data_IF_365734378725
#
_entry.id   IF_365734378725
#
_cell.length_a   1.000
_cell.length_b   1.000
_cell.length_c   1.000
_cell.angle_alpha   90.00
_cell.angle_beta   90.00
_cell.angle_gamma   90.00
#
_symmetry.space_group_name_H-M   'P 1'
#
loop_
_entity.id
_entity.type
_entity.pdbx_description
1 polymer ?
#
# COMPACT_ATOMS: atom_id res chain seq x y z
N UNK A 1 -29.62 38.01 9.45
CA UNK A 1 -29.32 37.49 7.87
C UNK A 1 -29.41 36.22 7.85
N UNK A 2 -30.32 35.30 7.16
CA UNK A 2 -30.17 34.03 6.74
C UNK A 2 -29.71 34.08 5.00
N UNK A 3 -28.46 33.14 5.08
CA UNK A 3 -28.24 33.37 3.65
C UNK A 3 -28.83 32.70 3.11
N UNK A 4 -29.25 33.39 1.54
CA UNK A 4 -30.01 32.92 0.46
C UNK A 4 -28.79 32.67 -0.13
N UNK A 5 -28.58 31.07 -0.68
CA UNK A 5 -27.20 30.96 -1.71
C UNK A 5 -27.57 29.43 -1.65
N UNK A 6 -27.01 28.50 -2.43
CA UNK A 6 -26.71 26.89 -2.68
C UNK A 6 -25.22 26.75 -1.62
N UNK A 7 -25.50 25.80 -0.73
CA UNK A 7 -23.90 25.80 0.02
C UNK A 7 -23.28 25.66 -0.64
N UNK A 8 -22.26 26.93 -0.80
CA UNK A 8 -20.69 27.49 -1.07
C UNK A 8 -19.73 26.32 -0.26
N UNK A 9 -18.86 25.67 -1.01
CA UNK A 9 -17.80 25.43 0.18
C UNK A 9 -16.61 26.41 -0.48
N UNK A 10 -16.18 27.11 0.86
CA UNK A 10 -14.38 27.67 0.50
C UNK A 10 -13.22 26.47 0.42
N UNK A 11 -13.08 27.14 -0.60
CA UNK A 11 -11.49 26.78 -1.44
C UNK A 11 -10.57 27.47 -0.90
N UNK A 12 -9.24 26.59 -0.55
CA UNK A 12 -7.91 27.47 -0.16
C UNK A 12 -6.95 27.00 -1.05
N UNK A 13 -6.54 27.39 -2.28
CA UNK A 13 -5.22 27.08 -3.11
C UNK A 13 -3.75 27.37 -2.55
N UNK A 14 -2.94 26.67 -2.61
CA UNK A 14 -1.39 27.27 -2.17
C UNK A 14 -0.96 26.96 -3.87
N UNK A 15 -0.09 27.78 -4.06
CA UNK A 15 0.72 27.45 -5.51
C UNK A 15 2.29 27.69 -4.74
N UNK A 16 2.88 27.30 -5.75
CA UNK A 16 4.67 26.86 -5.49
C UNK A 16 5.04 28.08 -5.10
N UNK A 17 4.54 29.06 -6.15
CA UNK A 17 5.31 30.52 -5.74
C UNK A 17 4.53 30.82 -4.17
N UNK A 18 4.05 30.41 -3.26
CA UNK A 18 3.89 30.69 -1.92
C UNK A 18 2.28 31.98 -2.27
N UNK A 19 2.05 32.01 -3.51
CA UNK A 19 0.64 32.59 -3.75
C UNK A 19 -0.85 31.91 -2.81
N UNK A 20 -1.77 32.51 -2.44
CA UNK A 20 -2.72 31.67 -1.72
C UNK A 20 -3.49 32.06 -2.35
N UNK A 21 -5.03 31.45 -3.32
CA UNK A 21 -6.20 31.89 -3.58
C UNK A 21 -7.15 31.39 -2.83
N UNK A 22 -8.06 31.98 -2.58
CA UNK A 22 -9.31 32.02 -1.56
C UNK A 22 -10.56 32.10 -2.39
N UNK A 23 -11.28 31.28 -2.40
CA UNK A 23 -12.72 31.31 -3.65
C UNK A 23 -13.95 30.32 -3.03
N UNK A 24 -14.70 31.10 -2.94
CA UNK A 24 -16.20 30.19 -2.92
C UNK A 24 -16.98 29.75 -4.03
N UNK A 25 -17.01 28.17 -4.25
CA UNK A 25 -17.11 27.96 -5.19
C UNK A 25 -18.02 26.47 -4.55
N UNK A 26 -19.27 26.30 -5.54
CA UNK A 26 -20.48 25.09 -5.22
C UNK A 26 -19.79 23.82 -6.06
N UNK A 27 -19.06 24.12 -6.66
CA UNK A 27 -18.56 22.84 -7.79
C UNK A 27 -16.92 22.45 -7.50
N UNK A 28 -16.15 21.17 -8.16
CA UNK A 28 -15.28 21.28 -7.92
C UNK A 28 -14.10 21.45 -8.95
N UNK A 29 -12.72 21.17 -8.63
CA UNK A 29 -11.53 21.69 -9.44
C UNK A 29 -11.86 21.37 -10.65
N UNK A 30 -11.90 21.39 -11.98
CA UNK A 30 -12.11 20.29 -13.52
C UNK A 30 -13.56 20.45 -13.46
N UNK A 31 -14.37 21.34 -13.27
CA UNK A 31 -15.97 21.53 -13.39
C UNK A 31 -15.51 22.96 -14.41
N UNK A 32 -16.61 22.88 -15.41
CA UNK A 32 -16.41 23.61 -16.39
C UNK A 32 -16.73 25.49 -15.84
N UNK A 33 -17.22 25.14 -14.52
CA UNK A 33 -17.53 26.93 -13.59
C UNK A 33 -17.06 26.92 -13.13
N UNK A 34 -15.67 25.87 -12.71
CA UNK A 34 -14.88 26.43 -11.69
C UNK A 34 -14.37 27.80 -12.00
N UNK A 35 -14.31 28.72 -10.96
CA UNK A 35 -13.93 30.04 -10.97
C UNK A 35 -12.38 30.49 -10.52
N UNK A 36 -11.47 29.38 -9.88
CA UNK A 36 -10.12 29.10 -9.74
C UNK A 36 -9.37 29.33 -10.94
N UNK A 37 -8.04 29.76 -11.07
CA UNK A 37 -7.09 29.58 -11.90
C UNK A 37 -6.36 28.42 -12.65
N UNK A 38 -6.55 27.51 -11.62
CA UNK A 38 -5.59 25.98 -11.99
C UNK A 38 -7.26 25.03 -11.84
N UNK A 39 -7.45 24.61 -13.48
CA UNK A 39 -8.79 24.30 -13.64
C UNK A 39 -8.26 22.45 -13.44
N UNK A 40 -7.85 22.10 -12.29
CA UNK A 40 -7.90 21.12 -12.45
C UNK A 40 -7.33 20.73 -10.73
N UNK A 41 -7.03 19.27 -10.19
CA UNK A 41 -6.75 19.09 -9.14
C UNK A 41 -5.29 19.23 -9.44
N UNK A 42 -4.54 19.45 -7.66
CA UNK A 42 -3.40 19.47 -7.84
C UNK A 42 -2.75 18.35 -8.18
N UNK A 43 -1.57 18.04 -8.72
CA UNK A 43 -0.64 17.32 -8.99
C UNK A 43 0.22 17.05 -8.26
N UNK A 44 0.44 15.80 -7.21
CA UNK A 44 1.60 15.71 -6.64
C UNK A 44 3.25 16.27 -7.35
N UNK A 45 3.84 17.45 -6.62
CA UNK A 45 5.44 17.39 -6.87
C UNK A 45 6.52 16.46 -6.96
N UNK A 46 7.20 16.59 -7.95
CA UNK A 46 8.19 15.71 -8.27
C UNK A 46 9.01 15.43 -6.55
N UNK A 47 9.06 16.16 -5.72
CA UNK A 47 9.84 16.03 -4.59
C UNK A 47 8.54 15.26 -3.42
N UNK A 48 7.04 15.44 -3.75
CA UNK A 48 6.25 14.55 -2.97
C UNK A 48 6.54 13.01 -3.83
N UNK A 49 6.35 12.99 -5.09
CA UNK A 49 5.86 11.78 -6.05
C UNK A 49 7.61 11.06 -5.64
N UNK A 50 8.85 11.62 -5.16
CA UNK A 50 9.70 10.83 -5.11
C UNK A 50 9.65 10.28 -3.49
N UNK A 51 9.17 11.15 -2.74
CA UNK A 51 9.05 10.82 -1.68
C UNK A 51 8.34 9.55 -0.69
N UNK A 52 7.27 9.61 -1.53
CA UNK A 52 6.49 8.47 -1.79
C UNK A 52 7.08 6.95 -2.43
N UNK A 53 7.85 7.27 -2.95
CA UNK A 53 8.63 6.08 -3.69
C UNK A 53 9.71 5.54 -3.02
N UNK A 54 9.99 6.28 -2.17
CA UNK A 54 11.27 5.92 -1.40
C UNK A 54 10.77 5.41 -0.37
N UNK A 55 9.50 5.40 0.52
CA UNK A 55 8.46 5.07 1.97
C UNK A 55 8.07 4.00 0.99
N UNK A 56 7.73 3.51 -0.02
CA UNK A 56 7.32 2.62 -0.44
C UNK A 56 8.07 1.72 -0.98
N UNK A 57 9.47 1.79 -1.17
CA UNK A 57 10.19 0.95 -1.85
C UNK A 57 11.04 0.61 0.15
N UNK A 58 10.95 1.29 1.16
CA UNK A 58 11.42 0.62 2.25
C UNK A 58 10.57 -0.32 2.60
N UNK A 59 9.36 -0.13 3.10
CA UNK A 59 8.31 -1.18 3.04
C UNK A 59 8.46 -2.46 2.27
N UNK A 60 8.82 -2.62 1.29
CA UNK A 60 8.68 -3.36 0.36
C UNK A 60 10.10 -4.29 0.89
N UNK A 61 11.08 -3.87 0.75
CA UNK A 61 12.71 -3.99 1.63
C UNK A 61 12.21 -4.76 2.71
N UNK A 62 11.56 -4.72 3.81
CA UNK A 62 11.44 -4.84 5.34
C UNK A 62 10.67 -5.91 5.03
N UNK A 63 9.24 -6.09 3.68
CA UNK A 63 8.56 -7.15 3.77
C UNK A 63 9.52 -8.57 3.20
N UNK A 64 10.47 -8.10 2.42
CA UNK A 64 11.38 -9.28 1.37
C UNK A 64 12.18 -9.77 2.92
N UNK A 65 12.31 -9.08 4.00
CA UNK A 65 13.44 -9.17 4.61
C UNK A 65 12.24 -10.36 5.67
N UNK A 66 11.38 -9.62 6.19
CA UNK A 66 10.24 -10.78 7.06
C UNK A 66 10.13 -12.13 6.31
N UNK A 67 10.02 -12.39 5.26
CA UNK A 67 9.72 -13.41 3.89
C UNK A 67 10.60 -14.47 4.25
N UNK A 68 11.93 -13.86 3.61
CA UNK A 68 12.89 -14.52 4.08
C UNK A 68 13.54 -15.01 5.17
N UNK A 69 13.47 -14.26 6.47
CA UNK A 69 13.40 -14.55 7.43
C UNK A 69 12.80 -16.19 8.05
N UNK A 70 11.62 -15.93 7.65
CA UNK A 70 10.77 -16.69 7.56
C UNK A 70 10.63 -18.19 6.99
N UNK A 71 11.44 -17.80 5.83
CA UNK A 71 12.08 -19.08 4.91
C UNK A 71 13.03 -19.93 5.92
N UNK A 72 14.12 -19.16 6.41
CA UNK A 72 15.01 -19.81 6.70
C UNK A 72 14.90 -20.66 8.56
N UNK A 73 14.21 -19.75 9.25
CA UNK A 73 13.75 -19.35 10.57
C UNK A 73 12.57 -19.72 11.07
N UNK A 74 11.80 -20.86 11.87
CA UNK A 74 10.59 -21.07 12.02
C UNK A 74 10.90 -22.21 13.44
N UNK A 75 10.20 -21.01 14.20
CA UNK A 75 10.14 -21.81 16.19
C UNK A 75 8.76 -22.95 15.90
N UNK A 76 9.06 -23.80 16.67
CA UNK A 76 8.04 -24.97 16.98
C UNK A 76 6.57 -24.46 16.97
N UNK A 77 6.88 -23.27 18.00
CA UNK A 77 5.45 -22.50 18.23
C UNK A 77 4.61 -21.67 17.60
N UNK A 78 5.54 -21.10 16.25
CA UNK A 78 5.26 -20.40 15.12
C UNK A 78 4.47 -21.47 14.44
N UNK A 79 4.91 -22.68 14.29
CA UNK A 79 4.39 -23.55 13.08
C UNK A 79 3.34 -24.43 13.52
N UNK A 80 2.55 -24.49 15.09
CA UNK A 80 1.59 -24.74 15.42
C UNK A 80 1.15 -23.82 15.35
N UNK A 81 0.86 -22.14 15.45
CA UNK A 81 0.12 -21.56 15.41
C UNK A 81 -0.35 -20.85 13.62
N UNK A 82 0.62 -21.00 12.87
CA UNK A 82 0.25 -21.05 11.50
C UNK A 82 -0.24 -22.75 10.82
N UNK A 83 -0.28 -24.07 11.78
CA UNK A 83 -1.36 -24.72 11.33
C UNK A 83 -2.79 -24.63 11.68
N UNK A 84 -2.90 -24.31 12.84
CA UNK A 84 -4.29 -23.80 13.19
C UNK A 84 -5.10 -22.42 12.37
N UNK A 85 -3.98 -21.04 11.98
CA UNK A 85 -4.56 -20.53 10.68
C UNK A 85 -4.88 -21.30 9.73
N UNK A 86 -3.72 -22.18 9.08
CA UNK A 86 -4.44 -23.08 7.76
C UNK A 86 -5.69 -23.96 7.79
N UNK A 87 -5.38 -24.89 9.13
CA UNK A 87 -6.32 -25.24 9.67
C UNK A 87 -8.10 -24.43 9.36
N UNK A 88 -8.42 -23.44 9.99
CA UNK A 88 -9.25 -23.12 10.08
C UNK A 88 -9.62 -22.30 8.62
N UNK A 89 -8.26 -21.99 8.08
CA UNK A 89 -8.89 -20.87 6.59
C UNK A 89 -8.57 -21.73 5.33
N UNK A 90 -7.94 -22.76 5.49
CA UNK A 90 -7.31 -22.89 4.15
C UNK A 90 -7.07 -24.83 4.65
N UNK A 91 -8.41 -25.14 5.05
CA UNK A 91 -8.08 -27.01 5.27
C UNK A 91 -7.67 -27.93 4.02
N UNK A 92 -8.06 -27.41 2.86
CA UNK A 92 -8.08 -27.87 1.62
C UNK A 92 -6.42 -28.06 1.33
N UNK A 93 -5.89 -27.12 1.68
CA UNK A 93 -4.40 -26.89 1.19
C UNK A 93 -3.07 -27.33 2.10
N UNK A 94 -3.62 -28.38 3.40
CA UNK A 94 -2.90 -28.87 4.47
C UNK A 94 -3.37 -30.16 4.46
N UNK A 95 -4.67 -30.88 3.71
CA UNK A 95 -5.38 -31.84 4.19
C UNK A 95 -4.30 -33.32 4.42
N UNK A 96 -3.29 -33.27 3.27
CA UNK A 96 -2.12 -34.10 3.37
C UNK A 96 -0.93 -34.16 4.30
N UNK A 97 -0.78 -33.36 4.97
CA UNK A 97 -0.01 -32.99 6.22
C UNK A 97 -0.50 -34.12 7.42
N UNK A 98 0.28 -34.28 8.19
CA UNK A 98 -0.09 -34.99 9.45
C UNK A 98 -0.10 -34.00 10.45
N UNK A 99 0.40 -32.80 10.15
CA UNK A 99 0.37 -32.01 11.24
C UNK A 99 1.17 -31.17 11.26
N UNK A 100 1.65 -29.75 12.61
CA UNK A 100 2.52 -28.59 12.49
C UNK A 100 4.25 -29.18 12.46
N UNK A 101 4.28 -30.35 13.44
CA UNK A 101 5.57 -31.28 13.06
C UNK A 101 5.95 -31.85 11.67
N UNK A 102 4.67 -32.22 10.49
CA UNK A 102 5.50 -32.57 9.64
C UNK A 102 6.34 -32.12 8.74
N UNK A 103 7.46 -32.84 8.92
CA UNK A 103 8.74 -31.68 7.93
C UNK A 103 8.78 -31.65 6.74
N UNK A 104 7.44 -32.63 5.74
CA UNK A 104 6.90 -31.84 5.09
C UNK A 104 6.02 -30.37 4.84
N UNK A 105 4.97 -30.44 6.10
CA UNK A 105 4.62 -28.95 6.36
C UNK A 105 5.58 -27.49 6.49
N UNK A 106 6.51 -28.35 7.56
CA UNK A 106 7.82 -27.38 7.17
C UNK A 106 8.44 -26.34 5.97
N UNK A 107 8.71 -27.64 5.29
CA UNK A 107 9.20 -27.37 3.83
C UNK A 107 8.32 -26.61 3.21
N UNK A 108 6.93 -27.25 2.86
CA UNK A 108 6.12 -26.74 2.38
C UNK A 108 5.67 -24.94 2.84
N UNK A 109 5.65 -24.64 4.05
CA UNK A 109 5.69 -23.44 4.50
C UNK A 109 6.92 -22.36 4.18
N UNK A 110 7.93 -23.11 4.16
CA UNK A 110 9.33 -22.27 3.84
C UNK A 110 9.43 -22.11 2.48
N UNK A 111 8.81 -22.88 1.59
CA UNK A 111 8.72 -23.00 0.20
C UNK A 111 7.45 -21.47 -0.38
N UNK A 112 6.25 -21.35 0.33
CA UNK A 112 5.11 -20.36 0.35
C UNK A 112 6.45 -18.78 0.92
N UNK A 113 7.13 -18.90 2.19
CA UNK A 113 7.69 -17.84 2.66
C UNK A 113 8.68 -17.31 1.24
N UNK A 114 9.57 -18.48 0.28
CA UNK A 114 10.47 -18.14 -0.48
C UNK A 114 9.26 -17.41 -1.81
N UNK A 115 8.37 -17.68 -1.91
CA UNK A 115 7.74 -17.30 -3.20
C UNK A 115 7.16 -15.91 -2.98
N UNK A 116 6.69 -15.50 -1.91
CA UNK A 116 6.25 -14.14 -1.03
C UNK A 116 7.00 -13.08 -1.46
N UNK A 117 8.55 -13.76 -0.85
CA UNK A 117 9.58 -13.12 -1.20
C UNK A 117 9.70 -12.70 -2.31
N UNK A 118 9.96 -13.63 -3.35
CA UNK A 118 9.91 -13.28 -4.91
C UNK A 118 8.67 -12.53 -5.40
N UNK A 119 7.56 -12.51 -5.02
CA UNK A 119 6.65 -11.79 -5.74
C UNK A 119 6.55 -10.36 -5.32
N UNK A 120 7.08 -10.18 -3.95
CA UNK A 120 7.34 -8.57 -3.31
C UNK A 120 8.98 -8.17 -3.87
N UNK A 121 9.94 -8.73 -4.90
CA UNK A 121 10.71 -8.60 -5.44
C UNK A 121 10.29 -7.97 -6.54
N UNK A 122 9.69 -8.71 -7.06
CA UNK A 122 9.22 -8.16 -8.57
C UNK A 122 8.22 -6.77 -8.54
N UNK A 123 7.66 -6.64 -7.37
CA UNK A 123 7.01 -5.40 -7.15
C UNK A 123 8.01 -4.86 -6.79
N UNK A 124 8.76 -4.56 -6.33
CA UNK A 124 10.07 -3.54 -5.68
C UNK A 124 10.49 -3.82 -7.27
N UNK A 125 11.11 -4.20 -8.03
CA UNK A 125 11.35 -3.98 -9.52
C UNK A 125 10.79 -3.44 -10.41
N UNK A 126 9.25 -3.75 -10.45
CA UNK A 126 8.15 -2.80 -10.92
C UNK A 126 8.43 -1.28 -10.50
N UNK A 127 8.16 -1.17 -8.95
CA UNK A 127 8.15 0.32 -8.37
C UNK A 127 10.04 1.04 -8.81
N UNK A 128 10.92 0.47 -8.93
CA UNK A 128 12.42 0.87 -9.64
C UNK A 128 12.37 1.49 -10.34
N UNK A 129 11.31 0.31 -11.38
CA UNK A 129 11.68 0.88 -12.94
C UNK A 129 10.64 2.02 -13.35
N UNK A 130 9.66 2.37 -12.45
CA UNK A 130 8.75 3.66 -12.62
C UNK A 130 9.10 4.25 -11.56
N UNK A 131 10.35 4.68 -11.30
CA UNK A 131 10.76 5.89 -9.90
C UNK A 131 10.10 7.07 -10.61
N UNK A 132 9.58 8.15 -9.95
CA UNK A 132 9.33 9.45 -10.65
C UNK A 132 9.89 10.27 -11.00
#
# INVERSE_FOLDING_TARGET
PRYEGEPTMLWALFYPDGEVEVLASAVDPGHPQWAGRERGWPVPSQAYRLKMWERDMEELRAEIEIFENAALHRTPEQLVSEWEGDSSRRPQEIKDFTGPDDPRYLEYRKQRYRTAAQNVRDRAATLERNKP
#
